data_IF_195678743523
#
_entry.id   IF_195678743523
#
_cell.length_a   1.000
_cell.length_b   1.000
_cell.length_c   1.000
_cell.angle_alpha   90.00
_cell.angle_beta   90.00
_cell.angle_gamma   90.00
#
_symmetry.space_group_name_H-M   'P 1'
#
loop_
_entity.id
_entity.type
_entity.pdbx_description
1 polymer ?
#
# COMPACT_ATOMS: atom_id res chain seq x y z
N UNK A 1 11.90 -12.40 -20.93
CA UNK A 1 11.27 -11.17 -19.25
C UNK A 1 9.66 -11.17 -19.62
N UNK A 2 8.78 -11.41 -18.45
CA UNK A 2 7.47 -11.56 -18.63
C UNK A 2 7.15 -9.34 -18.94
N UNK A 3 6.65 -8.75 -20.26
CA UNK A 3 6.21 -7.70 -20.00
C UNK A 3 5.28 -6.80 -19.04
N UNK A 4 5.38 -5.74 -18.53
CA UNK A 4 4.65 -5.12 -17.27
C UNK A 4 3.13 -4.67 -18.40
N UNK A 5 2.00 -5.26 -17.27
CA UNK A 5 0.76 -4.73 -17.99
C UNK A 5 -0.05 -4.36 -17.11
N UNK A 6 -1.19 -3.94 -17.15
CA UNK A 6 -1.97 -3.17 -16.83
C UNK A 6 -3.47 -3.83 -16.67
N UNK A 7 -3.93 -3.89 -15.58
CA UNK A 7 -5.61 -4.00 -15.47
C UNK A 7 -6.34 -2.62 -14.63
N UNK A 8 -7.67 -3.01 -15.12
CA UNK A 8 -8.29 -2.19 -15.13
C UNK A 8 -9.84 -2.40 -14.03
N UNK A 9 -9.97 -2.31 -12.41
CA UNK A 9 -10.85 -2.43 -12.28
C UNK A 9 -12.06 -1.89 -11.14
N UNK A 10 -12.88 -1.30 -11.79
CA UNK A 10 -14.40 -0.61 -12.32
C UNK A 10 -14.47 -0.77 -10.58
N UNK A 11 -14.37 0.07 -9.18
CA UNK A 11 -15.41 -0.69 -7.91
C UNK A 11 -16.64 0.19 -7.98
N UNK A 12 -17.51 -0.71 -7.58
CA UNK A 12 -19.14 -0.52 -7.28
C UNK A 12 -18.86 0.23 -5.97
N UNK A 13 -19.71 1.64 -5.85
CA UNK A 13 -19.36 2.58 -4.57
C UNK A 13 -19.66 1.98 -3.49
N UNK A 14 -20.47 0.84 -3.16
CA UNK A 14 -21.21 0.08 -2.22
C UNK A 14 -20.03 -0.91 -1.69
N UNK A 15 -18.92 -1.41 -2.56
CA UNK A 15 -17.92 -1.80 -1.94
C UNK A 15 -16.37 -1.33 -1.64
N UNK A 16 -16.34 -0.38 -1.82
CA UNK A 16 -15.17 0.53 -1.92
C UNK A 16 -14.98 0.64 0.10
N UNK A 17 -14.74 0.20 0.17
CA UNK A 17 -13.97 0.25 1.64
C UNK A 17 -12.22 0.91 1.91
N UNK A 18 -12.37 1.33 3.17
CA UNK A 18 -11.22 2.45 3.49
C UNK A 18 -10.52 1.63 4.43
N UNK A 19 -8.90 2.13 4.66
CA UNK A 19 -8.52 1.78 5.89
C UNK A 19 -8.63 2.43 7.48
N UNK A 20 -9.25 2.98 6.98
CA UNK A 20 -10.24 4.16 8.21
C UNK A 20 -11.71 3.93 8.53
N UNK A 21 -12.56 3.04 7.05
CA UNK A 21 -13.62 3.20 7.73
C UNK A 21 -14.73 2.54 8.45
N UNK A 22 -15.69 2.59 9.10
CA UNK A 22 -16.23 1.86 10.01
C UNK A 22 -17.30 0.63 9.73
N UNK A 23 -17.18 -0.17 9.13
CA UNK A 23 -17.53 -1.22 8.82
C UNK A 23 -17.59 -1.80 9.78
N UNK A 24 -18.28 -2.95 10.56
CA UNK A 24 -17.91 -4.28 11.25
C UNK A 24 -17.43 -5.17 10.05
N UNK A 25 -16.95 -6.60 11.52
CA UNK A 25 -16.49 -7.27 10.73
C UNK A 25 -17.14 -7.92 9.65
N UNK A 26 -18.56 -7.93 9.55
CA UNK A 26 -19.55 -8.91 8.96
C UNK A 26 -19.51 -8.49 7.34
N UNK A 27 -20.13 -6.94 7.82
CA UNK A 27 -20.02 -6.05 6.45
C UNK A 27 -18.82 -5.88 5.88
N UNK A 28 -17.89 -6.53 6.30
CA UNK A 28 -16.28 -6.21 5.99
C UNK A 28 -16.04 -7.47 5.24
N UNK A 29 -16.44 -7.97 5.95
CA UNK A 29 -16.07 -10.09 5.56
C UNK A 29 -16.98 -9.89 3.98
N UNK A 30 -18.42 -9.50 4.16
CA UNK A 30 -18.89 -9.73 2.73
C UNK A 30 -18.68 -8.84 1.95
N UNK A 31 -17.75 -7.32 2.68
CA UNK A 31 -17.76 -6.94 0.73
C UNK A 31 -16.29 -7.38 0.61
N UNK A 32 -15.55 -7.67 1.25
CA UNK A 32 -14.20 -8.52 0.50
C UNK A 32 -14.64 -9.46 -0.09
N UNK A 33 -15.45 -10.62 0.45
CA UNK A 33 -15.98 -11.76 -0.68
C UNK A 33 -16.28 -10.99 -2.16
N UNK A 34 -17.20 -10.09 -1.88
CA UNK A 34 -18.08 -9.44 -3.47
C UNK A 34 -16.50 -8.91 -4.16
N UNK A 35 -15.29 -8.23 -3.87
CA UNK A 35 -14.93 -7.55 -4.62
C UNK A 35 -13.61 -9.14 -4.83
N UNK A 36 -13.45 -10.19 -4.27
CA UNK A 36 -12.81 -11.00 -4.60
C UNK A 36 -13.28 -11.26 -5.72
N UNK A 37 -14.79 -11.85 -5.64
CA UNK A 37 -15.22 -12.00 -7.10
C UNK A 37 -15.49 -11.67 -8.21
N UNK A 38 -15.13 -9.97 -8.11
CA UNK A 38 -14.80 -9.37 -8.63
C UNK A 38 -13.85 -9.04 -9.37
N UNK A 39 -12.60 -8.97 -8.78
CA UNK A 39 -11.04 -9.70 -9.15
C UNK A 39 -11.36 -10.82 -9.82
N UNK A 40 -11.63 -12.05 -9.23
CA UNK A 40 -11.47 -13.16 -10.33
C UNK A 40 -11.92 -12.92 -11.79
N UNK A 41 -13.11 -12.10 -11.86
CA UNK A 41 -13.22 -11.90 -13.46
C UNK A 41 -12.22 -10.74 -13.87
N UNK A 42 -11.94 -9.67 -13.11
CA UNK A 42 -10.89 -8.71 -14.10
C UNK A 42 -9.56 -9.38 -14.12
N UNK A 43 -9.07 -10.60 -13.30
CA UNK A 43 -7.94 -11.38 -13.94
C UNK A 43 -8.28 -12.48 -15.06
N UNK A 44 -9.53 -12.71 -14.74
CA UNK A 44 -9.84 -13.98 -16.15
C UNK A 44 -9.78 -13.35 -17.19
N UNK A 45 -10.59 -11.90 -17.28
CA UNK A 45 -10.60 -11.46 -18.41
C UNK A 45 -8.76 -10.64 -19.17
N UNK A 46 -8.16 -10.50 -18.01
CA UNK A 46 -6.83 -10.14 -18.22
C UNK A 46 -5.42 -10.87 -19.48
N UNK A 47 -6.01 -12.66 -18.38
CA UNK A 47 -5.34 -13.63 -18.83
C UNK A 47 -5.94 -13.98 -20.10
N UNK A 48 -7.02 -13.53 -20.76
CA UNK A 48 -7.54 -13.69 -22.10
C UNK A 48 -7.33 -13.00 -23.12
N UNK A 49 -6.71 -11.75 -23.08
CA UNK A 49 -5.88 -10.57 -23.24
C UNK A 49 -4.36 -10.50 -23.03
N UNK A 50 -3.73 -11.92 -22.66
CA UNK A 50 -2.80 -12.24 -23.00
C UNK A 50 -1.56 -12.23 -21.30
N UNK A 51 -1.99 -11.42 -20.79
CA UNK A 51 -1.82 -11.16 -19.35
C UNK A 51 -1.06 -12.35 -19.16
N UNK A 52 0.09 -12.57 -18.21
CA UNK A 52 1.36 -13.50 -18.06
C UNK A 52 1.27 -13.50 -16.21
N UNK A 53 1.71 -15.05 -15.94
CA UNK A 53 1.68 -14.89 -15.02
C UNK A 53 3.23 -14.64 -14.31
N UNK A 54 3.46 -14.06 -13.14
CA UNK A 54 4.30 -13.19 -12.54
C UNK A 54 5.02 -14.26 -11.63
N UNK A 55 6.28 -14.21 -11.30
CA UNK A 55 7.01 -14.76 -9.92
C UNK A 55 7.27 -13.72 -8.76
N UNK A 56 7.98 -12.56 -9.54
CA UNK A 56 8.56 -11.24 -8.57
C UNK A 56 8.72 -10.11 -9.24
N UNK A 57 7.46 -9.56 -8.40
CA UNK A 57 6.91 -8.06 -9.08
C UNK A 57 6.68 -7.34 -8.28
N UNK A 58 6.71 -6.22 -8.34
CA UNK A 58 5.58 -5.02 -8.00
C UNK A 58 4.69 -4.74 -8.13
N UNK A 59 3.60 -3.86 -7.64
CA UNK A 59 2.17 -4.03 -7.97
C UNK A 59 2.19 -2.09 -7.68
N UNK A 60 1.57 -1.56 -8.76
CA UNK A 60 1.60 -0.02 -8.57
C UNK A 60 0.01 0.21 -9.04
N UNK A 61 -1.08 0.87 -8.25
CA UNK A 61 -1.94 0.79 -7.96
C UNK A 61 -2.41 2.36 -8.16
N UNK A 62 -3.31 3.01 -9.48
CA UNK A 62 -3.54 4.38 -9.31
C UNK A 62 -5.04 4.45 -8.77
N UNK A 63 -5.35 5.40 -7.81
CA UNK A 63 -6.42 5.38 -7.31
C UNK A 63 -7.34 6.69 -8.28
N UNK A 64 -8.29 6.66 -8.67
CA UNK A 64 -9.51 7.47 -9.89
C UNK A 64 -10.66 7.71 -8.84
N UNK A 65 -11.13 8.85 -9.39
CA UNK A 65 -12.44 8.54 -8.72
C UNK A 65 -12.69 9.27 -7.26
N UNK A 66 -11.90 9.20 -6.64
CA UNK A 66 -12.04 9.66 -5.18
C UNK A 66 -10.38 11.04 -4.88
N UNK A 67 -11.24 11.67 -4.18
CA UNK A 67 -10.28 12.87 -3.87
C UNK A 67 -9.16 12.48 -2.53
N UNK A 68 -9.66 11.29 -1.82
CA UNK A 68 -8.98 11.42 -0.34
C UNK A 68 -7.19 10.57 -0.81
N UNK A 69 -6.35 10.38 0.38
CA UNK A 69 -5.16 9.77 0.34
C UNK A 69 -5.35 8.11 -0.24
N UNK A 70 -4.55 7.76 -1.64
CA UNK A 70 -4.98 6.83 -2.11
C UNK A 70 -4.48 5.58 -1.23
N UNK A 71 -3.61 5.74 -0.43
CA UNK A 71 -3.54 4.62 0.96
C UNK A 71 -4.67 3.97 1.27
N UNK A 72 -5.66 5.17 1.36
CA UNK A 72 -6.86 4.27 1.93
C UNK A 72 -7.80 3.55 1.58
N UNK A 73 -7.46 3.39 -0.07
CA UNK A 73 -7.76 2.54 -1.02
C UNK A 73 -6.90 0.70 -0.68
N UNK A 74 -6.58 0.88 0.09
CA UNK A 74 -5.38 -0.50 0.62
C UNK A 74 -6.51 -1.97 1.10
N UNK A 75 -7.50 -1.49 1.94
CA UNK A 75 -8.83 -2.40 2.42
C UNK A 75 -9.49 -2.46 0.78
N UNK A 76 -9.81 -1.82 0.21
CA UNK A 76 -10.34 -2.44 -1.22
C UNK A 76 -9.61 -3.26 -2.24
N UNK A 77 -8.23 -2.37 -2.31
CA UNK A 77 -7.68 -3.41 -3.42
C UNK A 77 -7.06 -4.97 -2.67
N UNK A 78 -7.00 -5.25 -1.56
CA UNK A 78 -6.25 -6.30 -0.72
C UNK A 78 -7.26 -7.76 -1.39
N UNK A 79 -8.65 -7.46 -1.31
CA UNK A 79 -9.61 -8.60 -2.03
C UNK A 79 -8.80 -9.00 -3.70
N UNK A 80 -9.08 -7.92 -4.25
CA UNK A 80 -8.34 -7.75 -5.62
C UNK A 80 -7.24 -8.62 -5.88
N UNK A 81 -6.11 -8.83 -5.00
CA UNK A 81 -5.01 -8.80 -4.87
C UNK A 81 -4.99 -10.68 -4.80
N UNK A 82 -5.61 -10.60 -3.55
CA UNK A 82 -6.03 -12.06 -3.20
C UNK A 82 -6.33 -12.78 -4.52
N UNK A 83 -7.53 -12.07 -5.04
CA UNK A 83 -8.42 -12.80 -6.22
C UNK A 83 -7.05 -12.97 -7.62
N UNK A 84 -6.04 -12.47 -7.78
CA UNK A 84 -4.74 -12.60 -8.85
C UNK A 84 -4.53 -13.66 -8.33
N UNK A 85 -4.09 -14.35 -7.03
CA UNK A 85 -3.80 -15.45 -6.85
C UNK A 85 -4.14 -16.78 -6.90
N UNK A 86 -6.17 -16.68 -6.77
CA UNK A 86 -6.62 -17.55 -6.74
C UNK A 86 -6.71 -17.79 -8.60
N UNK A 87 -6.75 -17.02 -9.17
CA UNK A 87 -6.57 -16.88 -10.68
C UNK A 87 -4.71 -17.25 -11.18
N UNK A 88 -3.77 -17.47 -10.41
CA UNK A 88 -2.86 -17.90 -10.71
C UNK A 88 -2.03 -16.89 -11.63
N UNK A 89 -2.16 -15.53 -11.36
CA UNK A 89 -1.25 -14.49 -12.01
C UNK A 89 -0.23 -14.36 -11.43
N UNK A 90 0.17 -15.04 -10.01
CA UNK A 90 1.57 -15.07 -9.03
C UNK A 90 1.27 -16.18 -8.25
N UNK A 91 2.03 -17.41 -7.38
CA UNK A 91 2.12 -17.98 -6.70
C UNK A 91 1.36 -18.03 -5.69
N UNK A 92 2.29 -16.42 -4.97
CA UNK A 92 1.07 -16.03 -3.48
C UNK A 92 1.33 -14.67 -3.57
N UNK A 93 0.28 -14.04 -2.82
CA UNK A 93 0.76 -12.30 -2.71
C UNK A 93 1.58 -11.59 -1.72
N UNK A 94 2.57 -12.72 -1.17
CA UNK A 94 3.33 -12.97 0.03
C UNK A 94 4.38 -11.56 -0.88
N UNK A 95 5.33 -11.02 0.61
CA UNK A 95 6.46 -10.50 0.21
C UNK A 95 7.56 -10.31 -0.55
N UNK A 96 7.64 -11.98 -0.92
CA UNK A 96 8.60 -12.59 -1.91
C UNK A 96 8.29 -12.55 -2.95
N UNK A 97 7.08 -13.21 -3.31
CA UNK A 97 6.77 -12.49 -4.65
C UNK A 97 6.24 -11.13 -4.90
N UNK A 98 5.14 -10.33 -4.33
CA UNK A 98 4.45 -8.95 -4.39
C UNK A 98 5.73 -7.96 -3.43
N UNK A 99 6.96 -7.57 -3.80
CA UNK A 99 8.18 -7.03 -3.56
C UNK A 99 7.73 -5.58 -2.75
N UNK A 100 6.78 -4.91 -3.72
CA UNK A 100 5.91 -3.67 -3.40
C UNK A 100 5.18 -3.92 -3.80
N UNK A 101 4.36 -2.61 -2.92
CA UNK A 101 2.30 -2.23 -3.72
C UNK A 101 3.05 -0.78 -3.64
N UNK A 102 2.56 -0.03 -4.13
CA UNK A 102 2.75 1.60 -4.51
C UNK A 102 1.35 2.00 -4.72
N UNK A 103 0.81 3.01 -3.75
CA UNK A 103 -0.68 3.74 -4.23
C UNK A 103 -0.27 4.93 -4.83
N UNK A 104 -1.38 5.25 -5.99
CA UNK A 104 -0.90 6.45 -6.58
C UNK A 104 -1.91 7.78 -6.29
N UNK A 105 -2.07 8.52 -6.61
CA UNK A 105 -3.05 9.58 -6.83
C UNK A 105 -3.33 9.43 -8.52
N UNK A 106 -4.39 9.35 -8.83
CA UNK A 106 -4.48 8.85 -10.56
C UNK A 106 -4.87 10.73 -10.73
N UNK A 107 -3.64 10.90 -11.91
CA UNK A 107 -3.41 12.48 -12.40
C UNK A 107 -4.12 12.49 -13.45
N UNK A 108 -4.72 11.43 -14.23
CA UNK A 108 -5.60 11.81 -15.38
C UNK A 108 -7.00 12.76 -14.91
N UNK A 109 -7.20 14.37 -15.66
CA UNK A 109 -8.04 15.31 -15.48
C UNK A 109 -9.23 14.93 -16.01
N UNK A 110 -9.72 13.55 -15.90
CA UNK A 110 -10.96 12.96 -16.24
C UNK A 110 -11.51 12.24 -15.18
N UNK A 111 -12.83 13.40 -14.70
CA UNK A 111 -13.24 12.90 -13.52
C UNK A 111 -13.98 10.92 -13.73
N UNK A 112 -13.26 9.94 -13.29
CA UNK A 112 -14.51 8.83 -13.13
C UNK A 112 -15.51 9.03 -12.16
N UNK A 113 -16.85 8.75 -12.95
CA UNK A 113 -18.44 8.68 -12.24
C UNK A 113 -17.67 7.67 -10.94
N UNK A 114 -17.23 6.91 -11.08
CA UNK A 114 -17.12 5.66 -10.25
C UNK A 114 -15.70 5.79 -10.05
N UNK A 115 -14.98 5.05 -8.61
CA UNK A 115 -14.09 4.66 -7.70
C UNK A 115 -13.73 3.66 -8.62
N UNK A 116 -12.25 3.50 -9.11
CA UNK A 116 -11.53 2.94 -10.14
C UNK A 116 -10.05 2.80 -9.62
N UNK A 117 -9.91 1.29 -9.40
CA UNK A 117 -8.25 0.62 -9.51
C UNK A 117 -7.38 0.46 -10.55
N UNK A 118 -6.63 1.13 -11.07
CA UNK A 118 -5.51 0.51 -12.18
C UNK A 118 -4.30 0.05 -11.68
N UNK A 119 -4.34 -0.94 -11.41
CA UNK A 119 -2.87 -2.07 -11.25
C UNK A 119 -2.02 -2.56 -12.56
N UNK A 120 -0.64 -1.52 -11.91
CA UNK A 120 0.34 -2.61 -13.29
C UNK A 120 1.12 -3.36 -12.32
N UNK A 121 1.21 -4.17 -12.99
CA UNK A 121 1.95 -5.53 -12.48
C UNK A 121 3.27 -5.55 -13.06
N UNK A 122 4.17 -5.18 -12.65
CA UNK A 122 5.63 -4.26 -13.08
C UNK A 122 6.80 -6.56 -12.40
N UNK A 123 7.32 -7.01 -13.70
CA UNK A 123 8.04 -8.32 -13.24
C UNK A 123 9.42 -7.29 -12.74
N UNK A 124 9.66 -7.97 -11.85
CA UNK A 124 11.09 -7.85 -11.75
C UNK A 124 12.11 -9.12 -11.80
N UNK A 125 13.07 -8.52 -12.09
CA UNK A 125 14.49 -9.62 -11.72
C UNK A 125 14.77 -10.29 -10.09
N UNK A 126 15.51 -10.72 -10.21
CA UNK A 126 15.73 -11.81 -8.19
C UNK A 126 16.78 -10.76 -7.97
N UNK A 127 17.24 -10.03 -8.57
CA UNK A 127 18.45 -9.16 -7.71
C UNK A 127 17.93 -7.21 -7.85
N UNK A 128 16.85 -7.37 -8.55
CA UNK A 128 15.99 -5.69 -8.29
C UNK A 128 15.70 -5.47 -7.00
N UNK A 129 15.77 -4.23 -6.61
CA UNK A 129 15.75 -3.69 -5.12
C UNK A 129 14.90 -2.32 -4.96
N UNK A 130 13.27 -2.86 -5.54
CA UNK A 130 12.38 -2.16 -5.19
C UNK A 130 12.33 -0.40 -4.74
N UNK A 131 12.95 -0.46 -3.34
CA UNK A 131 12.60 0.67 -2.88
C UNK A 131 14.00 1.73 -3.90
N UNK A 132 15.12 0.68 -4.36
CA UNK A 132 16.32 1.61 -5.14
C UNK A 132 15.46 2.24 -6.26
N UNK A 133 14.88 1.32 -7.05
CA UNK A 133 14.12 1.58 -8.38
C UNK A 133 13.58 2.81 -8.18
N UNK A 134 12.89 3.04 -7.22
CA UNK A 134 11.40 4.40 -6.65
C UNK A 134 12.45 5.48 -6.81
N UNK A 135 13.81 5.66 -5.70
CA UNK A 135 14.22 6.63 -5.44
C UNK A 135 15.15 7.07 -6.41
N UNK A 136 15.72 6.16 -7.21
CA UNK A 136 16.60 6.70 -8.60
C UNK A 136 15.43 7.55 -9.63
N UNK A 137 14.16 7.25 -9.47
CA UNK A 137 13.31 8.30 -10.40
C UNK A 137 13.07 9.78 -9.70
N UNK A 138 13.55 10.18 -8.38
CA UNK A 138 13.87 11.35 -8.00
C UNK A 138 14.76 12.12 -7.80
N UNK A 139 16.19 12.02 -8.54
CA UNK A 139 17.29 12.39 -8.13
C UNK A 139 17.21 14.06 -7.49
N UNK A 140 18.04 13.56 -6.12
CA UNK A 140 17.99 15.15 -5.70
C UNK A 140 17.12 15.20 -4.49
N UNK A 141 16.26 14.25 -4.38
CA UNK A 141 14.87 14.11 -3.41
C UNK A 141 15.65 14.17 -1.92
N UNK A 142 15.37 14.74 -0.80
CA UNK A 142 15.85 14.69 0.54
C UNK A 142 14.68 14.23 1.03
N UNK A 143 15.57 13.20 1.91
CA UNK A 143 14.57 12.33 2.78
C UNK A 143 15.02 12.03 4.14
N UNK A 144 13.55 11.85 5.39
CA UNK A 144 13.71 11.73 6.23
C UNK A 144 12.95 10.26 7.16
N UNK A 145 13.47 9.61 7.83
CA UNK A 145 12.96 8.85 8.20
C UNK A 145 12.06 8.81 9.62
N UNK A 146 10.51 8.34 9.68
CA UNK A 146 10.22 8.34 10.56
C UNK A 146 9.90 6.81 11.14
N UNK A 147 10.39 6.57 11.98
CA UNK A 147 10.45 5.26 12.49
C UNK A 147 9.78 4.78 13.87
N UNK A 148 8.67 3.68 14.03
CA UNK A 148 8.02 3.60 15.10
C UNK A 148 7.89 1.82 15.44
N UNK A 149 8.14 1.75 17.05
CA UNK A 149 8.37 0.36 17.40
C UNK A 149 6.72 -0.09 17.93
N UNK A 150 5.65 -0.92 17.51
CA UNK A 150 4.53 -0.79 17.95
C UNK A 150 4.26 -2.54 18.54
N UNK A 151 4.11 -2.28 19.67
CA UNK A 151 3.43 -3.59 20.56
C UNK A 151 2.51 -4.55 19.58
N UNK A 152 2.25 -5.63 19.51
CA UNK A 152 1.45 -6.19 19.44
C UNK A 152 -0.43 -6.10 19.63
N UNK A 153 -0.35 -5.65 21.05
CA UNK A 153 -1.19 -5.19 21.66
C UNK A 153 -2.04 -4.24 21.13
N UNK A 154 -1.44 -3.18 19.74
CA UNK A 154 -1.52 -1.91 19.58
C UNK A 154 -1.25 -2.14 17.78
N UNK A 155 -1.12 -2.98 17.67
CA UNK A 155 -1.02 -3.31 15.76
C UNK A 155 -2.61 -3.02 15.07
N UNK A 156 -2.06 -3.07 14.16
CA UNK A 156 -2.96 -2.98 13.31
C UNK A 156 -3.02 -3.45 12.28
N UNK A 157 -3.85 -4.86 11.81
CA UNK A 157 -3.82 -5.84 10.32
C UNK A 157 -4.95 -5.78 10.02
N UNK A 158 -4.97 -5.87 8.34
CA UNK A 158 -6.51 -6.47 7.47
C UNK A 158 -6.93 -7.11 7.75
N UNK A 159 -6.52 -8.26 8.67
CA UNK A 159 -6.98 -9.38 9.46
C UNK A 159 -7.26 -9.70 10.09
N UNK A 160 -7.16 -8.59 11.11
CA UNK A 160 -7.67 -8.29 12.21
C UNK A 160 -9.54 -8.51 12.46
N UNK A 161 -10.20 -8.74 13.72
CA UNK A 161 -11.58 -9.01 13.87
C UNK A 161 -12.07 -8.48 15.14
N UNK A 162 -11.27 -7.37 15.16
CA UNK A 162 -11.77 -6.58 16.46
C UNK A 162 -13.23 -5.63 15.67
N UNK A 163 -13.74 -5.42 17.02
CA UNK A 163 -14.85 -4.56 17.04
C UNK A 163 -13.88 -3.17 15.89
N UNK A 164 -15.34 -1.90 15.79
CA UNK A 164 -14.60 -0.63 14.62
C UNK A 164 -14.05 0.36 16.38
N UNK A 165 -14.79 0.20 17.53
CA UNK A 165 -14.03 0.95 18.28
C UNK A 165 -12.91 0.68 19.16
N UNK A 166 -12.52 -0.75 19.18
CA UNK A 166 -10.93 -1.49 19.69
C UNK A 166 -10.26 -1.07 18.62
N UNK A 167 -10.64 -1.09 17.25
CA UNK A 167 -9.54 -0.34 15.95
C UNK A 167 -9.45 1.12 16.26
N UNK A 168 -10.34 1.63 16.15
CA UNK A 168 -10.37 3.39 16.11
C UNK A 168 -9.74 3.40 17.74
N UNK A 169 -10.01 2.63 18.90
CA UNK A 169 -9.09 2.85 20.30
C UNK A 169 -7.08 2.54 20.09
N UNK A 170 -7.00 1.30 19.27
CA UNK A 170 -5.73 1.34 18.60
C UNK A 170 -4.91 2.32 17.37
N UNK A 171 -5.75 3.00 16.62
CA UNK A 171 -5.35 3.67 16.12
C UNK A 171 -5.27 5.18 16.63
N UNK A 172 -5.82 5.35 17.63
CA UNK A 172 -5.37 6.77 18.47
C UNK A 172 -4.51 6.57 19.25
N UNK A 173 -4.32 5.68 19.57
CA UNK A 173 -2.71 4.77 20.44
C UNK A 173 -1.57 5.63 19.55
N UNK A 174 -1.58 4.24 18.33
CA UNK A 174 -1.01 4.62 16.99
C UNK A 174 -0.24 6.18 16.96
N UNK A 175 -1.68 6.93 16.87
CA UNK A 175 -1.03 8.31 16.75
C UNK A 175 -0.41 9.36 17.28
N UNK A 176 -0.92 8.96 18.78
CA UNK A 176 -0.46 9.90 20.11
C UNK A 176 1.37 9.10 20.07
N UNK A 177 1.80 7.97 19.72
CA UNK A 177 2.94 7.07 19.74
C UNK A 177 3.78 7.89 18.50
N UNK A 178 3.17 8.21 17.66
CA UNK A 178 3.66 8.70 16.55
C UNK A 178 4.27 10.43 16.57
N UNK A 179 3.31 11.02 17.17
CA UNK A 179 3.96 12.02 17.27
C UNK A 179 5.37 12.97 17.98
N UNK A 180 6.04 12.07 18.85
CA UNK A 180 7.54 12.28 18.45
C UNK A 180 8.10 12.31 18.08
N UNK A 181 7.93 10.80 16.80
CA UNK A 181 8.74 10.33 16.03
C UNK A 181 8.70 11.40 14.88
N UNK A 182 7.59 12.06 14.82
CA UNK A 182 7.72 13.22 13.77
C UNK A 182 8.33 14.39 14.34
N UNK A 183 8.69 14.56 15.12
CA UNK A 183 9.64 16.09 15.49
C UNK A 183 10.62 16.12 14.52
N UNK A 184 10.57 17.63 14.33
CA UNK A 184 11.27 17.91 13.22
C UNK A 184 11.73 17.27 11.86
N UNK A 185 10.81 16.72 10.81
CA UNK A 185 10.15 15.94 10.21
C UNK A 185 10.21 16.45 9.12
N UNK A 186 9.73 17.77 9.21
CA UNK A 186 9.02 18.45 7.93
C UNK A 186 9.33 18.28 6.49
N UNK A 187 9.06 17.77 5.48
CA UNK A 187 9.30 17.49 3.67
C UNK A 187 8.81 18.53 3.25
N UNK A 188 7.84 19.28 3.19
CA UNK A 188 7.06 19.79 2.61
C UNK A 188 5.53 19.55 2.03
N UNK A 189 5.57 20.56 0.70
CA UNK A 189 4.09 20.20 0.29
C UNK A 189 3.84 19.26 -0.29
N UNK A 190 4.87 18.52 -1.67
CA UNK A 190 5.03 17.33 -2.11
C UNK A 190 6.02 16.36 -1.57
N UNK A 191 5.43 14.70 -1.33
CA UNK A 191 6.34 14.12 -0.44
C UNK A 191 5.70 12.47 -1.21
N UNK A 192 6.77 11.76 -1.32
CA UNK A 192 6.17 10.55 -1.04
C UNK A 192 6.65 9.84 0.06
N UNK A 193 6.27 8.35 0.12
CA UNK A 193 6.30 7.49 1.41
C UNK A 193 6.30 6.37 0.83
N UNK A 194 7.78 5.35 1.20
CA UNK A 194 7.72 3.97 2.05
C UNK A 194 7.87 3.56 2.89
N UNK A 195 6.64 3.03 3.59
CA UNK A 195 6.27 2.05 4.84
C UNK A 195 7.49 0.83 4.42
N UNK A 196 8.24 0.92 5.49
CA UNK A 196 9.27 -0.44 5.28
C UNK A 196 8.53 -1.43 6.60
N UNK A 197 8.43 -2.15 6.85
CA UNK A 197 7.33 -3.05 7.97
C UNK A 197 8.76 -4.17 8.54
N UNK A 198 8.27 -4.61 9.81
CA UNK A 198 9.47 -5.99 9.91
C UNK A 198 8.55 -5.93 11.26
N UNK A 199 8.78 -7.55 11.42
CA UNK A 199 8.19 -8.50 11.47
C UNK A 199 8.66 -9.42 13.10
N UNK A 200 8.30 -9.73 13.93
CA UNK A 200 9.11 -10.30 15.28
C UNK A 200 9.07 -11.48 14.59
N UNK A 201 9.04 -12.10 14.20
CA UNK A 201 9.67 -13.88 13.55
C UNK A 201 9.45 -13.61 11.74
N UNK A 202 11.16 -13.43 11.44
CA UNK A 202 11.30 -13.40 10.07
C UNK A 202 11.29 -14.65 9.39
N UNK A 203 10.73 -15.89 9.79
CA UNK A 203 10.55 -17.44 9.27
C UNK A 203 9.05 -17.27 7.88
N UNK A 204 9.61 -17.46 6.82
CA UNK A 204 9.05 -16.69 5.96
C UNK A 204 7.43 -17.69 5.73
N UNK A 205 7.13 -18.10 6.79
CA UNK A 205 5.68 -18.73 7.09
C UNK A 205 4.89 -17.05 7.93
N UNK A 206 5.98 -16.87 8.68
CA UNK A 206 5.27 -15.91 9.88
C UNK A 206 5.81 -14.39 9.09
N UNK A 207 5.99 -14.23 8.39
CA UNK A 207 6.28 -12.42 7.77
C UNK A 207 4.58 -12.47 7.12
N UNK A 208 4.56 -11.49 7.63
CA UNK A 208 3.09 -11.05 7.13
C UNK A 208 3.51 -10.11 5.97
N UNK A 209 2.28 -9.88 5.25
CA UNK A 209 2.31 -9.39 4.12
C UNK A 209 2.50 -7.81 4.35
N UNK A 210 3.14 -6.41 4.00
CA UNK A 210 3.35 -5.31 4.60
C UNK A 210 1.92 -4.42 4.03
N UNK A 211 1.76 -4.89 3.13
CA UNK A 211 0.03 -4.33 2.77
C UNK A 211 -0.92 -3.96 4.44
N UNK A 212 -0.63 -5.09 4.72
CA UNK A 212 -1.69 -5.88 6.14
C UNK A 212 -2.00 -4.67 6.84
N UNK A 213 -1.35 -3.66 7.18
CA UNK A 213 -0.58 -2.90 8.01
C UNK A 213 -0.79 -1.67 7.35
N UNK A 214 -1.86 -1.41 6.28
CA UNK A 214 -2.18 0.07 5.55
C UNK A 214 -3.03 0.95 7.10
N UNK A 215 -3.74 0.30 7.80
CA UNK A 215 -4.98 0.60 8.31
C UNK A 215 -2.99 1.56 9.94
N UNK A 216 -2.42 1.08 10.09
CA UNK A 216 -1.60 1.35 11.39
C UNK A 216 -0.37 2.78 10.50
N UNK A 217 -0.16 2.26 9.07
CA UNK A 217 0.45 3.17 8.44
C UNK A 217 -0.47 4.85 8.40
N UNK A 218 -0.99 4.03 7.43
CA UNK A 218 -2.54 5.59 7.53
C UNK A 218 -2.30 6.48 8.76
N UNK A 219 -2.88 5.91 10.13
CA UNK A 219 -2.60 6.59 11.30
C UNK A 219 -1.19 7.14 11.54
N UNK A 220 -0.10 6.80 11.46
CA UNK A 220 1.49 6.65 11.42
C UNK A 220 1.35 8.05 10.16
N UNK A 221 0.92 8.17 8.89
CA UNK A 221 1.32 9.69 8.72
C UNK A 221 0.22 10.20 8.72
N UNK A 222 -1.17 9.98 8.73
CA UNK A 222 -2.15 11.21 9.44
C UNK A 222 -2.10 12.06 10.90
N UNK A 223 -0.84 11.46 11.46
CA UNK A 223 -0.33 11.96 12.52
C UNK A 223 0.74 13.30 11.78
N UNK A 224 1.50 12.85 11.25
CA UNK A 224 2.04 13.80 10.33
C UNK A 224 1.64 15.00 9.38
N UNK A 225 0.73 14.35 9.00
CA UNK A 225 -0.59 15.55 8.55
C UNK A 225 -1.21 16.29 9.53
N UNK A 226 -1.70 16.05 10.56
CA UNK A 226 -2.32 16.52 11.69
C UNK A 226 -1.19 17.71 12.19
N UNK A 227 0.17 17.10 11.96
CA UNK A 227 1.17 18.49 12.54
C UNK A 227 1.47 19.20 11.37
N UNK A 228 0.98 19.44 10.05
CA UNK A 228 1.49 20.04 9.37
C UNK A 228 2.51 19.95 8.64
N UNK A 229 3.11 18.77 8.60
CA UNK A 229 4.61 18.10 8.42
C UNK A 229 4.67 18.08 7.01
N UNK A 230 3.59 17.06 6.15
CA UNK A 230 3.36 16.26 5.39
C UNK A 230 2.22 16.41 4.74
N UNK A 231 2.33 16.09 3.31
CA UNK A 231 0.54 16.49 2.90
C UNK A 231 -0.58 15.45 2.97
N UNK A 232 -1.62 15.76 3.43
CA UNK A 232 -2.80 14.87 3.16
C UNK A 232 -2.72 13.68 2.15
N UNK A 233 -2.06 13.87 1.05
CA UNK A 233 -1.83 12.94 -0.56
C UNK A 233 -0.69 13.02 -0.78
N UNK A 234 -0.04 12.12 -0.17
CA UNK A 234 1.55 11.89 -1.08
C UNK A 234 1.44 11.85 -2.56
N UNK A 235 2.74 11.78 -3.01
CA UNK A 235 2.82 11.11 -4.30
C UNK A 235 2.50 9.90 -4.92
N UNK A 236 3.03 9.62 -3.71
CA UNK A 236 3.19 7.60 -3.98
C UNK A 236 3.28 7.62 -2.46
N UNK A 237 2.63 6.11 -1.67
CA UNK A 237 2.44 5.84 -0.68
C UNK A 237 3.20 3.79 -1.20
N UNK A 238 4.07 3.46 -0.60
CA UNK A 238 4.41 2.52 -0.57
C UNK A 238 4.43 1.77 0.53
N UNK A 239 4.71 0.10 -0.08
CA UNK A 239 5.38 -0.69 1.24
C UNK A 239 6.32 -1.60 0.83
N UNK A 240 6.73 -2.62 1.46
CA UNK A 240 8.04 -3.35 1.40
C UNK A 240 8.31 -3.90 2.97
N UNK A 241 9.14 -5.00 2.82
CA UNK A 241 9.72 -5.51 3.93
C UNK A 241 11.12 -4.76 4.31
N UNK A 242 10.82 -4.34 5.65
CA UNK A 242 12.57 -3.99 6.24
C UNK A 242 12.99 -5.35 6.63
N UNK A 243 14.03 -6.14 5.32
CA UNK A 243 14.80 -7.10 5.58
C UNK A 243 15.95 -7.11 6.44
N UNK A 244 16.32 -6.55 7.26
CA UNK A 244 17.07 -6.17 8.34
C UNK A 244 16.94 -6.86 10.07
N UNK A 245 17.18 -8.49 9.35
CA UNK A 245 16.31 -8.80 11.25
C UNK A 245 14.82 -9.01 11.28
N UNK A 246 14.58 -9.68 12.56
CA UNK A 246 13.62 -9.29 13.32
C UNK A 246 13.10 -7.98 14.20
N UNK A 247 12.03 -8.02 14.11
CA UNK A 247 11.58 -6.88 15.15
C UNK A 247 11.90 -7.61 16.84
N UNK A 248 12.03 -6.71 18.05
CA UNK A 248 11.69 -7.26 19.29
C UNK A 248 10.71 -8.31 19.22
N UNK A 249 10.81 -9.12 20.10
CA UNK A 249 9.62 -9.84 20.56
C UNK A 249 8.22 -9.18 20.87
N UNK A 250 7.04 -9.45 20.56
CA UNK A 250 5.88 -9.25 20.34
C UNK A 250 5.54 -7.65 20.01
N UNK A 251 7.04 -6.82 19.20
CA UNK A 251 6.83 -5.99 18.49
C UNK A 251 6.68 -6.34 17.15
N UNK A 252 6.38 -4.91 16.42
CA UNK A 252 6.37 -4.47 14.85
C UNK A 252 7.29 -3.39 15.03
N UNK A 253 7.94 -3.16 13.81
CA UNK A 253 8.64 -2.00 13.61
C UNK A 253 8.16 -1.49 12.20
N UNK A 254 7.76 -0.57 12.21
CA UNK A 254 7.66 0.68 10.88
C UNK A 254 8.82 1.58 10.49
N UNK A 255 9.35 1.71 8.97
CA UNK A 255 10.58 3.00 9.43
C UNK A 255 9.20 3.29 8.07
N UNK A 256 8.88 4.47 8.22
CA UNK A 256 8.61 5.55 6.78
C UNK A 256 9.71 5.92 6.37
N UNK A 257 10.32 5.96 5.22
CA UNK A 257 11.02 6.78 4.43
C UNK A 257 10.27 7.46 3.84
N UNK A 258 10.37 8.77 4.42
CA UNK A 258 9.47 10.33 3.60
C UNK A 258 10.29 10.48 2.62
N UNK A 259 10.24 11.27 1.53
CA UNK A 259 11.02 12.33 0.41
C UNK A 259 10.40 12.97 0.01
N UNK A 260 11.00 14.18 -0.27
CA UNK A 260 10.60 15.22 -1.39
C UNK A 260 10.35 14.96 -2.85
N UNK A 261 9.32 14.96 -3.62
CA UNK A 261 8.91 14.95 -4.72
C UNK A 261 8.42 16.39 -5.53
N UNK A 262 9.00 16.09 -6.88
CA UNK A 262 9.35 17.62 -7.61
C UNK A 262 7.80 17.76 -7.84
N UNK A 263 7.51 19.06 -8.02
CA UNK A 263 5.84 19.53 -7.56
C UNK A 263 5.20 18.58 -8.99
N UNK A 264 4.31 17.91 -9.22
CA UNK A 264 3.50 17.67 -10.42
C UNK A 264 4.11 16.17 -10.60
N UNK A 265 5.17 15.47 -10.14
CA UNK A 265 5.46 14.43 -10.53
C UNK A 265 4.41 13.41 -10.81
N UNK A 266 4.98 12.72 -12.19
CA UNK A 266 3.85 11.68 -12.45
C UNK A 266 4.82 10.54 -12.67
N UNK A 267 4.26 9.66 -11.29
CA UNK A 267 5.19 8.01 -11.22
C UNK A 267 4.80 7.39 -12.44
N UNK A 268 3.47 7.21 -13.04
CA UNK A 268 3.35 6.69 -14.16
C UNK A 268 4.33 6.65 -15.38
N UNK A 269 4.26 7.92 -15.76
CA UNK A 269 4.84 8.44 -16.49
C UNK A 269 6.31 7.87 -16.88
N UNK A 270 7.27 8.68 -15.48
CA UNK A 270 8.24 8.19 -15.09
C UNK A 270 8.64 7.19 -14.99
N UNK A 271 7.84 5.73 -14.80
CA UNK A 271 7.90 4.29 -14.54
C UNK A 271 7.98 3.60 -15.90
N UNK A 272 6.90 3.73 -16.40
CA UNK A 272 6.51 3.09 -17.85
C UNK A 272 7.55 3.29 -19.05
N UNK A 273 7.72 4.41 -19.17
CA UNK A 273 8.49 4.69 -19.98
C UNK A 273 10.28 4.44 -20.44
N UNK A 274 10.76 3.88 -19.01
CA UNK A 274 11.99 3.24 -19.41
C UNK A 274 12.31 1.10 -19.17
N UNK A 275 10.71 0.76 -19.71
CA UNK A 275 10.94 -0.47 -19.56
C UNK A 275 10.67 -1.25 -21.13
#
# INVERSE_FOLDING_TARGET
>A
MVKPYAIICNIPAHLWMTTVSSEDVDERARKRHKLRLLGKRVWLDAKRQGAQSVNRFMLWVSVSGRKESPILAAETLKPIIDAGTDMGMWPDDDPYHRVCTCYLPDVSNAPSPSPQLTLWVIPLHTNEQPLRTIIEKVPGSQGTLVNLSIPDVEWLTSNMRESVSERQAKQTRIMQRAIPAWKNKAVGASAAVICQVRYPDSRRQYQGDPDNTAETATAIWGTGVALHLVPATPSLFGFTLLNDHQSQPKHHDISMLVFTTPPQFSWPQTLITTS
#
